data_IF_881045875128
#
_entry.id   IF_881045875128
#
_cell.length_a   1.000
_cell.length_b   1.000
_cell.length_c   1.000
_cell.angle_alpha   90.00
_cell.angle_beta   90.00
_cell.angle_gamma   90.00
#
_symmetry.space_group_name_H-M   'P 1'
#
loop_
_entity.id
_entity.type
_entity.pdbx_description
1 polymer ?
#
# COMPACT_ATOMS: atom_id res chain seq x y z
N UNK A 1 42.07 -1.76 22.88
CA UNK A 1 40.86 -2.73 22.31
C UNK A 1 40.44 -3.22 23.78
N UNK A 2 39.18 -3.27 23.82
CA UNK A 2 38.84 -4.23 25.31
C UNK A 2 38.90 -5.96 24.39
N UNK A 3 39.33 -6.58 25.76
CA UNK A 3 39.20 -8.24 25.55
C UNK A 3 38.11 -8.96 25.82
N UNK A 4 37.73 -9.49 24.95
CA UNK A 4 36.80 -10.47 25.43
C UNK A 4 36.71 -10.64 27.06
N UNK A 5 35.54 -10.66 27.52
CA UNK A 5 35.28 -10.63 28.87
C UNK A 5 34.90 -12.49 29.32
N UNK A 6 34.49 -13.08 28.28
CA UNK A 6 34.11 -14.57 28.03
C UNK A 6 33.76 -14.66 26.98
N UNK A 7 33.87 -16.07 26.61
CA UNK A 7 34.16 -17.19 25.12
C UNK A 7 32.73 -18.14 25.50
N UNK A 8 32.11 -18.39 24.62
CA UNK A 8 30.86 -19.46 25.04
C UNK A 8 30.75 -20.44 23.66
N UNK A 9 29.96 -21.34 23.73
CA UNK A 9 28.78 -21.59 22.32
C UNK A 9 27.34 -21.22 22.48
N UNK A 10 26.90 -20.96 21.67
CA UNK A 10 25.87 -20.68 21.10
C UNK A 10 24.55 -21.76 21.61
N UNK A 11 23.66 -22.16 21.27
CA UNK A 11 22.81 -23.08 21.01
C UNK A 11 21.50 -22.24 20.86
N UNK A 12 20.80 -23.33 19.87
CA UNK A 12 19.48 -22.60 19.62
C UNK A 12 19.45 -22.02 18.04
N UNK A 13 18.51 -21.05 17.46
CA UNK A 13 18.60 -20.50 16.21
C UNK A 13 18.45 -18.80 16.62
N UNK A 14 18.64 -18.37 15.39
CA UNK A 14 18.15 -16.70 15.13
C UNK A 14 17.47 -17.23 13.98
N UNK A 15 16.63 -16.43 13.84
CA UNK A 15 15.42 -15.64 13.45
C UNK A 15 15.62 -14.30 12.89
N UNK A 16 15.82 -14.10 11.59
CA UNK A 16 15.96 -13.11 10.69
C UNK A 16 14.87 -12.61 9.79
N UNK A 17 14.23 -11.61 10.21
CA UNK A 17 12.95 -11.18 9.62
C UNK A 17 13.19 -9.86 8.66
N UNK A 18 13.34 -9.75 7.29
CA UNK A 18 13.90 -9.05 6.08
C UNK A 18 12.76 -8.34 5.09
N UNK A 19 12.93 -7.44 5.00
CA UNK A 19 12.08 -7.05 3.52
C UNK A 19 13.09 -6.66 2.48
N UNK A 20 12.38 -7.28 1.66
CA UNK A 20 13.28 -7.18 0.39
C UNK A 20 12.18 -6.93 -1.42
N UNK A 21 13.19 -6.65 -2.16
CA UNK A 21 12.47 -6.74 -3.22
C UNK A 21 12.99 -8.25 -4.07
N UNK A 22 11.71 -8.67 -4.00
CA UNK A 22 12.11 -9.99 -4.59
C UNK A 22 11.05 -9.92 -5.96
N UNK A 23 11.64 -10.20 -7.30
CA UNK A 23 11.19 -10.31 -8.48
C UNK A 23 9.42 -10.78 -8.15
N UNK A 24 8.43 -9.42 -9.12
CA UNK A 24 7.03 -9.68 -8.36
C UNK A 24 6.06 -11.16 -9.14
N UNK A 25 6.89 -11.33 -10.41
CA UNK A 25 5.85 -12.84 -11.01
C UNK A 25 6.83 -13.50 -10.18
N UNK A 26 7.38 -13.72 -9.67
CA UNK A 26 8.49 -14.91 -8.75
C UNK A 26 7.19 -15.14 -7.68
N UNK A 27 6.83 -13.52 -6.59
CA UNK A 27 6.13 -14.06 -5.68
C UNK A 27 4.27 -13.88 -6.19
N UNK A 28 4.05 -13.43 -7.31
CA UNK A 28 3.03 -13.84 -7.14
C UNK A 28 2.64 -15.11 -7.76
N UNK A 29 3.42 -16.19 -8.86
CA UNK A 29 3.54 -17.46 -8.57
C UNK A 29 3.28 -18.25 -7.00
N UNK A 30 4.27 -17.68 -6.35
CA UNK A 30 4.37 -18.55 -5.24
C UNK A 30 2.75 -17.87 -4.12
N UNK A 31 2.50 -16.77 -4.43
CA UNK A 31 0.80 -16.42 -3.78
C UNK A 31 -0.39 -15.93 -4.94
N UNK A 32 -0.48 -17.05 -5.69
CA UNK A 32 -1.56 -17.16 -6.75
C UNK A 32 -2.79 -16.37 -6.01
N UNK A 33 -3.29 -16.12 -4.96
CA UNK A 33 -4.24 -15.97 -4.77
C UNK A 33 -4.65 -14.09 -5.09
N UNK A 34 -2.89 -13.56 -4.72
CA UNK A 34 -3.19 -12.07 -5.36
C UNK A 34 -2.83 -11.76 -6.29
N UNK A 35 -2.75 -12.84 -7.24
CA UNK A 35 -2.82 -12.84 -8.93
C UNK A 35 -3.87 -12.90 -9.24
N UNK A 36 -5.09 -13.79 -8.73
CA UNK A 36 -6.52 -13.95 -9.09
C UNK A 36 -7.34 -12.77 -9.00
N UNK A 37 -7.10 -12.29 -7.58
CA UNK A 37 -7.54 -11.20 -7.20
C UNK A 37 -7.06 -9.58 -7.96
N UNK A 38 -6.16 -9.46 -8.42
CA UNK A 38 -5.33 -8.72 -9.49
C UNK A 38 -6.62 -8.57 -10.60
N UNK A 39 -6.39 -10.00 -11.45
CA UNK A 39 -6.94 -10.07 -12.52
C UNK A 39 -8.36 -9.69 -12.29
N UNK A 40 -9.13 -9.87 -11.24
CA UNK A 40 -10.33 -9.24 -10.87
C UNK A 40 -10.42 -8.04 -10.83
N UNK A 41 -9.40 -7.65 -10.06
CA UNK A 41 -9.87 -6.02 -10.02
C UNK A 41 -9.47 -5.01 -11.01
N UNK A 42 -8.43 -5.64 -11.92
CA UNK A 42 -8.45 -5.22 -13.39
C UNK A 42 -9.14 -5.42 -14.48
N UNK A 43 -9.82 -6.31 -14.39
CA UNK A 43 -11.20 -6.29 -15.07
C UNK A 43 -12.51 -5.79 -15.09
N UNK A 44 -12.67 -5.47 -13.34
CA UNK A 44 -13.35 -4.69 -13.05
C UNK A 44 -13.60 -2.91 -13.20
N UNK A 45 -12.22 -2.97 -13.21
CA UNK A 45 -11.88 -1.12 -13.64
C UNK A 45 -11.90 -1.01 -14.77
N UNK A 46 -11.06 -2.05 -15.82
CA UNK A 46 -11.40 -2.13 -17.18
C UNK A 46 -12.84 -1.47 -17.54
N UNK A 47 -13.50 -2.79 -17.61
CA UNK A 47 -15.12 -2.84 -17.92
C UNK A 47 -15.69 -1.39 -17.26
N UNK A 48 -15.23 -0.30 -16.30
CA UNK A 48 -15.51 0.93 -15.97
C UNK A 48 -14.92 1.96 -16.45
N UNK A 49 -13.58 1.78 -17.57
CA UNK A 49 -13.42 2.81 -17.84
C UNK A 49 -11.81 2.83 -17.21
N UNK A 50 -11.26 2.70 -16.26
CA UNK A 50 -10.17 3.03 -15.31
C UNK A 50 -9.35 2.21 -15.43
N UNK A 51 -7.69 2.87 -15.50
CA UNK A 51 -6.79 2.04 -15.56
C UNK A 51 -6.42 1.45 -14.33
N UNK A 52 -5.29 0.57 -13.96
CA UNK A 52 -4.71 -0.06 -13.01
C UNK A 52 -3.26 -0.19 -13.68
N UNK A 53 -2.19 0.81 -12.71
CA UNK A 53 -0.67 0.56 -12.97
C UNK A 53 0.11 -0.13 -11.87
N UNK A 54 1.00 -1.00 -12.08
CA UNK A 54 1.62 -1.53 -10.85
C UNK A 54 2.50 -0.60 -10.63
N UNK A 55 2.88 -0.12 -8.94
CA UNK A 55 3.58 0.92 -8.65
C UNK A 55 4.49 0.45 -7.71
N UNK A 56 4.22 -0.28 -6.64
CA UNK A 56 5.62 -1.16 -6.29
C UNK A 56 4.89 -2.34 -5.23
N UNK A 57 5.75 -3.23 -4.77
CA UNK A 57 5.74 -4.19 -4.03
C UNK A 57 6.71 -4.48 -2.75
N UNK A 58 7.04 -4.90 -1.60
CA UNK A 58 7.75 -5.61 -1.17
C UNK A 58 7.43 -7.11 -0.30
N UNK A 59 8.31 -7.75 -0.19
CA UNK A 59 8.15 -9.29 0.18
C UNK A 59 8.91 -9.04 1.40
N UNK A 60 8.47 -9.80 2.98
CA UNK A 60 8.75 -10.14 3.90
C UNK A 60 9.34 -11.31 3.70
N UNK A 61 10.13 -11.79 4.35
CA UNK A 61 11.87 -12.89 3.98
C UNK A 61 12.27 -13.18 5.65
N UNK A 62 11.62 -14.43 5.65
CA UNK A 62 12.08 -14.78 7.21
C UNK A 62 12.97 -16.10 6.89
N UNK A 63 14.54 -15.61 7.11
CA UNK A 63 15.33 -16.16 7.24
C UNK A 63 15.87 -17.17 8.33
N UNK A 64 16.55 -18.42 8.68
CA UNK A 64 16.81 -18.87 9.87
C UNK A 64 18.21 -19.13 10.14
N UNK A 65 19.30 -18.99 10.73
CA UNK A 65 20.54 -19.39 11.44
C UNK A 65 20.79 -20.60 12.42
N UNK A 66 21.38 -21.47 12.00
CA UNK A 66 21.33 -22.18 12.92
C UNK A 66 22.47 -21.96 13.61
N UNK A 67 22.75 -21.77 15.19
CA UNK A 67 23.40 -21.02 16.13
C UNK A 67 24.03 -22.82 17.13
N UNK A 68 23.74 -23.96 16.36
CA UNK A 68 24.39 -24.94 17.87
C UNK A 68 25.55 -25.08 17.28
N UNK A 69 26.79 -24.84 18.62
CA UNK A 69 27.65 -24.99 18.41
C UNK A 69 28.34 -24.00 18.09
N UNK A 70 28.26 -22.82 17.65
CA UNK A 70 28.59 -21.49 17.21
C UNK A 70 29.41 -20.75 18.31
N UNK A 71 30.79 -20.62 18.09
CA UNK A 71 31.66 -19.54 18.83
C UNK A 71 30.79 -18.12 19.23
N UNK A 72 30.41 -18.00 20.26
CA UNK A 72 30.12 -16.46 21.03
C UNK A 72 31.20 -15.44 21.86
N UNK A 73 31.02 -14.40 21.98
CA UNK A 73 31.90 -13.44 21.99
C UNK A 73 31.25 -12.15 23.15
N UNK A 74 31.45 -12.55 24.88
CA UNK A 74 31.00 -11.06 25.57
C UNK A 74 32.07 -10.25 25.18
N UNK A 75 31.56 -9.01 24.95
CA UNK A 75 31.98 -7.40 24.68
C UNK A 75 31.39 -6.88 25.73
N UNK A 76 32.19 -5.46 26.50
CA UNK A 76 31.66 -4.68 27.30
C UNK A 76 31.55 -3.70 26.20
N UNK A 77 30.16 -3.38 25.94
CA UNK A 77 29.40 -2.60 25.14
C UNK A 77 30.17 -0.86 25.50
N UNK A 78 29.91 -0.55 26.71
CA UNK A 78 30.99 0.27 26.93
C UNK A 78 31.53 -0.34 28.82
N UNK A 79 32.73 0.73 29.32
CA UNK A 79 33.26 0.08 30.33
C UNK A 79 32.73 0.81 31.13
N UNK A 80 32.35 2.07 31.03
CA UNK A 80 31.16 2.83 31.93
C UNK A 80 29.87 2.65 32.54
N UNK A 81 29.33 1.65 31.75
CA UNK A 81 27.60 2.06 30.75
C UNK A 81 27.20 0.44 31.70
N UNK A 82 27.88 -0.38 32.38
CA UNK A 82 27.93 -1.49 32.01
C UNK A 82 26.30 -2.50 31.38
N UNK A 83 26.73 -2.29 29.95
CA UNK A 83 26.36 -2.96 29.10
C UNK A 83 27.09 -3.73 28.24
N UNK A 84 26.58 -5.22 27.87
CA UNK A 84 27.63 -6.28 27.16
C UNK A 84 26.94 -6.12 25.91
N UNK A 85 27.72 -6.85 25.21
CA UNK A 85 27.41 -7.40 23.31
C UNK A 85 27.56 -8.67 23.48
N UNK A 86 26.99 -9.17 22.77
CA UNK A 86 27.07 -10.60 22.31
C UNK A 86 27.35 -10.62 20.59
N UNK A 87 28.58 -11.26 20.23
CA UNK A 87 28.79 -10.96 19.18
C UNK A 87 29.24 -12.59 18.54
N UNK A 88 28.46 -12.97 17.52
CA UNK A 88 28.38 -14.93 17.31
C UNK A 88 29.13 -14.55 15.79
N UNK A 89 29.87 -15.26 15.66
CA UNK A 89 30.66 -15.43 14.91
C UNK A 89 29.74 -16.96 13.73
N UNK A 90 28.95 -16.40 13.04
CA UNK A 90 28.02 -17.53 12.19
C UNK A 90 28.77 -17.65 11.17
N UNK A 91 30.33 -17.28 10.91
CA UNK A 91 31.12 -17.65 9.74
C UNK A 91 30.40 -17.60 8.33
N UNK A 92 30.47 -18.35 7.31
CA UNK A 92 29.98 -18.72 5.88
C UNK A 92 28.44 -19.56 6.25
N UNK A 93 27.97 -19.62 7.37
CA UNK A 93 26.39 -20.32 7.71
C UNK A 93 25.54 -18.83 7.25
N UNK A 94 25.08 -18.92 5.67
CA UNK A 94 24.39 -17.89 5.54
C UNK A 94 22.87 -18.80 5.70
N UNK A 95 21.61 -17.43 6.37
CA UNK A 95 20.27 -17.58 6.63
C UNK A 95 20.25 -18.76 5.42
N UNK A 96 19.07 -19.85 6.33
CA UNK A 96 18.01 -20.51 5.47
C UNK A 96 16.76 -19.90 5.08
N UNK A 97 16.20 -19.38 4.18
CA UNK A 97 15.52 -18.82 3.75
C UNK A 97 13.73 -19.78 4.28
N UNK A 98 12.95 -19.57 4.87
CA UNK A 98 12.03 -20.68 5.46
C UNK A 98 10.82 -20.47 4.68
N UNK A 99 10.28 -18.83 4.99
CA UNK A 99 9.35 -18.69 4.59
C UNK A 99 8.99 -17.12 4.01
N UNK A 100 8.64 -17.02 2.75
CA UNK A 100 8.53 -15.75 2.11
C UNK A 100 7.30 -15.33 1.58
N UNK A 101 7.11 -14.16 2.11
CA UNK A 101 5.23 -13.82 1.82
C UNK A 101 5.69 -12.35 1.25
N UNK A 102 4.51 -12.27 0.17
CA UNK A 102 3.78 -10.90 -0.05
C UNK A 102 3.84 -10.00 1.16
N UNK A 103 4.65 -8.64 1.45
CA UNK A 103 4.02 -8.31 2.29
C UNK A 103 3.27 -6.92 2.01
N UNK A 104 3.51 -6.40 0.53
CA UNK A 104 2.59 -4.97 -0.04
C UNK A 104 3.09 -5.13 -1.15
N UNK A 105 1.70 -4.82 -1.99
CA UNK A 105 1.67 -4.99 -3.46
C UNK A 105 0.78 -3.73 -3.61
N UNK A 106 1.20 -2.79 -4.53
CA UNK A 106 0.46 -1.48 -4.66
C UNK A 106 0.16 -1.43 -6.34
N UNK A 107 -0.86 -0.85 -6.68
CA UNK A 107 -1.16 -0.30 -7.79
C UNK A 107 -2.06 1.10 -7.69
N UNK A 108 -2.13 1.95 -8.77
CA UNK A 108 -2.20 3.56 -8.79
C UNK A 108 -3.46 2.79 -9.97
N UNK A 109 -4.93 3.13 -9.53
CA UNK A 109 -6.20 3.46 -10.40
C UNK A 109 -6.23 5.00 -11.10
N UNK A 110 -6.68 4.90 -11.81
CA UNK A 110 -6.63 6.62 -12.52
C UNK A 110 -7.66 6.05 -13.56
N UNK A 111 -8.79 7.39 -13.86
CA UNK A 111 -9.37 7.76 -15.51
C UNK A 111 -8.34 8.21 -16.11
N UNK A 112 -9.31 8.89 -17.36
CA UNK A 112 -8.88 9.56 -18.45
C UNK A 112 -8.72 10.96 -17.72
N UNK A 113 -9.47 11.51 -16.92
CA UNK A 113 -9.56 12.63 -16.11
C UNK A 113 -8.42 12.83 -14.97
N UNK A 114 -8.10 11.83 -14.27
CA UNK A 114 -6.66 12.37 -13.16
C UNK A 114 -5.67 11.92 -13.59
N UNK A 115 -4.70 12.35 -13.17
CA UNK A 115 -3.36 11.95 -12.71
C UNK A 115 -3.27 10.34 -12.51
N UNK A 116 -1.86 9.39 -13.18
CA UNK A 116 -1.81 8.59 -13.33
C UNK A 116 -1.89 7.55 -11.70
N UNK A 117 -1.13 8.58 -10.81
CA UNK A 117 -0.87 8.53 -9.17
C UNK A 117 -2.00 8.67 -8.40
N UNK A 118 -3.23 9.11 -8.69
CA UNK A 118 -4.29 10.08 -8.58
C UNK A 118 -4.92 8.75 -6.91
N UNK A 119 -4.77 7.51 -6.91
CA UNK A 119 -5.51 6.77 -6.39
C UNK A 119 -4.69 5.94 -6.03
N UNK A 120 -3.69 5.25 -4.89
CA UNK A 120 -3.12 3.98 -4.89
C UNK A 120 -3.37 3.33 -3.38
N UNK A 121 -3.64 1.87 -3.90
CA UNK A 121 -4.23 0.44 -3.32
C UNK A 121 -3.49 -0.23 -2.77
N UNK A 122 -3.22 -0.45 -1.34
CA UNK A 122 -2.16 -2.04 -1.22
C UNK A 122 -3.39 -3.26 -1.37
N UNK A 123 -3.09 -4.06 -2.26
CA UNK A 123 -4.04 -5.27 -2.38
C UNK A 123 -3.56 -6.46 -1.41
N UNK A 124 -2.64 -6.61 -1.02
CA UNK A 124 -2.43 -7.52 0.02
C UNK A 124 -3.35 -7.29 1.46
N UNK A 125 -3.16 -5.75 1.76
CA UNK A 125 -4.00 -4.81 3.15
C UNK A 125 -5.87 -4.58 2.99
N UNK A 126 -5.87 -4.82 1.58
CA UNK A 126 -7.08 -4.29 1.33
C UNK A 126 -7.14 -2.81 1.87
N UNK A 127 -5.96 -1.89 1.70
CA UNK A 127 -6.31 -0.38 2.08
C UNK A 127 -5.88 0.71 0.54
N UNK A 128 -6.53 1.74 1.02
CA UNK A 128 -5.88 2.84 0.05
C UNK A 128 -4.71 3.86 0.94
N UNK A 129 -3.80 3.50 0.04
CA UNK A 129 -2.51 4.29 0.89
C UNK A 129 -2.18 5.75 0.59
N UNK A 130 -3.15 5.67 -1.11
CA UNK A 130 -2.72 7.26 -1.60
C UNK A 130 -4.53 7.97 -2.05
N UNK A 131 -4.28 9.40 -1.75
CA UNK A 131 -5.75 9.77 -2.76
C UNK A 131 -5.25 11.41 -2.62
N UNK A 132 -5.11 11.52 -4.01
CA UNK A 132 -4.53 12.82 -4.56
C UNK A 132 -5.44 14.14 -3.56
N UNK A 133 -4.57 15.60 -4.19
CA UNK A 133 -4.43 16.83 -3.13
C UNK A 133 -6.06 17.37 -4.03
N UNK A 134 -6.36 16.99 -5.36
CA UNK A 134 -7.86 17.42 -5.96
C UNK A 134 -8.86 16.94 -4.72
N UNK A 135 -8.65 16.10 -4.62
CA UNK A 135 -9.98 15.38 -3.80
C UNK A 135 -9.95 16.02 -2.44
N UNK A 136 -8.74 16.29 -1.82
CA UNK A 136 -9.01 16.41 -0.20
C UNK A 136 -8.60 17.89 -0.21
N UNK A 137 -8.61 19.02 -1.24
CA UNK A 137 -8.32 19.69 -1.14
C UNK A 137 -9.40 20.67 -1.85
N UNK A 138 -10.51 19.93 -1.91
CA UNK A 138 -11.62 20.37 -2.37
C UNK A 138 -12.42 21.43 -1.78
N UNK A 139 -12.94 22.37 -2.45
CA UNK A 139 -13.45 23.75 -1.94
C UNK A 139 -15.18 24.10 -2.06
N UNK A 140 -15.94 24.77 -1.76
CA UNK A 140 -17.20 25.64 -2.60
C UNK A 140 -16.49 25.95 -3.65
N UNK A 141 -16.85 26.31 -4.50
CA UNK A 141 -16.80 27.49 -5.77
C UNK A 141 -15.95 26.47 -6.98
N UNK A 142 -15.40 25.08 -6.21
CA UNK A 142 -14.56 24.77 -6.99
C UNK A 142 -15.34 23.91 -8.48
N UNK A 143 -16.81 23.88 -7.78
CA UNK A 143 -17.53 23.48 -8.80
C UNK A 143 -17.72 24.02 -10.71
N UNK A 144 -17.16 25.30 -10.87
CA UNK A 144 -16.69 25.97 -11.44
C UNK A 144 -15.91 25.78 -12.72
N UNK A 145 -14.92 25.50 -11.73
CA UNK A 145 -13.69 24.32 -12.38
C UNK A 145 -14.11 22.90 -13.12
N UNK A 146 -14.09 22.84 -14.01
CA UNK A 146 -14.60 21.66 -14.89
C UNK A 146 -14.14 20.37 -15.01
N UNK A 147 -12.43 20.97 -14.84
CA UNK A 147 -11.60 19.78 -14.72
C UNK A 147 -11.13 19.32 -13.53
N UNK A 148 -11.01 20.03 -12.77
CA UNK A 148 -10.82 19.46 -10.84
C UNK A 148 -12.42 19.37 -10.70
N UNK A 149 -13.69 19.39 -10.94
CA UNK A 149 -14.52 18.81 -10.77
C UNK A 149 -15.00 17.41 -11.55
N UNK A 150 -14.62 17.32 -12.75
CA UNK A 150 -14.46 15.98 -13.23
C UNK A 150 -13.33 15.16 -12.28
N UNK A 151 -12.33 15.66 -12.08
CA UNK A 151 -11.47 14.65 -11.40
C UNK A 151 -11.65 14.55 -10.15
N UNK A 152 -12.22 15.20 -9.07
CA UNK A 152 -13.17 15.12 -7.87
C UNK A 152 -13.95 14.21 -7.83
N UNK A 153 -14.87 14.04 -8.94
CA UNK A 153 -16.36 13.14 -9.25
C UNK A 153 -15.58 12.05 -9.47
N UNK A 154 -14.60 11.39 -10.61
CA UNK A 154 -13.98 10.16 -10.65
C UNK A 154 -13.07 9.66 -9.57
N UNK A 155 -12.87 10.48 -9.06
CA UNK A 155 -11.75 10.15 -7.55
C UNK A 155 -13.17 9.41 -6.42
N UNK A 156 -14.33 10.46 -6.47
CA UNK A 156 -14.82 10.02 -5.89
C UNK A 156 -15.42 8.58 -6.10
N UNK A 157 -15.69 8.29 -7.32
CA UNK A 157 -16.50 7.17 -7.66
C UNK A 157 -15.42 5.77 -7.48
N UNK A 158 -13.87 6.32 -7.53
CA UNK A 158 -13.73 4.97 -7.42
C UNK A 158 -13.22 5.02 -5.77
N UNK A 159 -13.51 5.88 -5.38
CA UNK A 159 -13.16 5.27 -3.24
C UNK A 159 -14.36 5.19 -3.50
N UNK A 160 -15.95 5.45 -4.04
CA UNK A 160 -17.14 4.62 -3.42
C UNK A 160 -16.77 3.01 -4.08
N UNK A 161 -16.38 2.70 -4.98
CA UNK A 161 -16.11 1.03 -5.36
C UNK A 161 -15.43 0.30 -4.61
N UNK A 162 -14.09 1.10 -4.22
CA UNK A 162 -13.30 0.57 -3.10
C UNK A 162 -13.59 -0.10 -2.04
N UNK A 163 -14.28 1.11 -1.19
CA UNK A 163 -14.78 0.82 -0.13
C UNK A 163 -15.76 0.26 0.30
N UNK A 164 -17.03 0.98 -1.03
CA UNK A 164 -18.20 0.02 -0.39
C UNK A 164 -18.67 -0.97 -1.20
N UNK A 165 -18.18 -1.91 -2.34
CA UNK A 165 -17.99 -2.93 -2.80
C UNK A 165 -16.67 -3.83 -2.49
N UNK A 166 -15.85 -2.93 -2.35
CA UNK A 166 -14.42 -3.95 -2.09
C UNK A 166 -14.18 -3.92 -0.82
N UNK A 167 -14.51 -3.09 0.26
CA UNK A 167 -14.20 -2.93 1.53
C UNK A 167 -12.73 -2.98 2.05
N UNK A 168 -12.04 -2.00 1.09
CA UNK A 168 -10.54 -1.25 1.10
C UNK A 168 -11.72 -0.05 2.39
N UNK A 169 -10.29 -0.13 2.98
CA UNK A 169 -9.99 0.54 4.24
C UNK A 169 -9.25 1.93 3.63
N UNK A 170 -9.47 3.33 4.56
CA UNK A 170 -8.40 4.27 4.29
C UNK A 170 -7.46 4.39 5.03
N UNK A 171 -6.16 4.88 4.57
CA UNK A 171 -5.27 4.86 5.37
C UNK A 171 -5.28 5.61 6.77
N UNK A 172 -4.69 4.98 7.82
CA UNK A 172 -4.93 5.27 9.01
C UNK A 172 -4.75 6.97 9.50
N UNK A 173 -4.13 7.63 8.89
CA UNK A 173 -3.43 9.45 9.44
C UNK A 173 -4.77 10.25 8.31
N UNK A 174 -5.54 9.03 7.39
CA UNK A 174 -6.42 10.26 6.80
C UNK A 174 -7.80 10.60 7.91
N UNK A 175 -8.09 11.70 7.56
CA UNK A 175 -9.54 11.93 8.13
C UNK A 175 -10.71 11.49 7.56
N UNK A 176 -11.16 10.86 8.41
CA UNK A 176 -12.59 10.28 8.18
C UNK A 176 -13.56 10.86 8.37
N UNK A 177 -13.80 12.21 8.75
CA UNK A 177 -14.95 12.85 8.94
C UNK A 177 -14.74 14.16 7.47
N UNK A 178 -13.23 14.71 7.56
CA UNK A 178 -13.21 15.17 5.77
C UNK A 178 -13.74 14.39 4.67
N UNK A 179 -13.53 13.24 4.90
CA UNK A 179 -13.57 12.28 3.64
C UNK A 179 -15.25 12.19 3.50
N UNK A 180 -15.68 11.91 4.62
CA UNK A 180 -17.39 11.66 4.69
C UNK A 180 -17.90 13.12 3.71
N UNK A 181 -17.75 13.86 4.16
CA UNK A 181 -18.20 15.56 4.20
C UNK A 181 -17.62 15.62 2.99
N UNK A 182 -16.26 15.58 2.00
CA UNK A 182 -16.34 15.96 0.56
C UNK A 182 -17.37 14.74 0.02
N UNK A 183 -17.35 12.97 0.48
CA UNK A 183 -18.29 12.72 -0.28
C UNK A 183 -19.80 12.99 -0.08
N UNK A 184 -20.44 13.43 0.61
CA UNK A 184 -21.55 14.04 0.60
C UNK A 184 -21.98 15.28 -0.17
N UNK A 185 -20.84 16.10 -0.43
CA UNK A 185 -20.94 17.23 -1.01
C UNK A 185 -20.98 16.80 -2.43
N UNK A 186 -20.35 15.98 -2.90
CA UNK A 186 -19.59 15.29 -3.97
C UNK A 186 -21.27 14.69 -4.57
N UNK A 187 -21.85 14.45 -3.62
CA UNK A 187 -23.07 13.05 -3.59
C UNK A 187 -24.21 14.21 -4.42
N UNK A 188 -24.23 15.17 -3.86
CA UNK A 188 -25.33 16.33 -3.75
C UNK A 188 -25.03 17.43 -5.62
N UNK A 189 -23.97 17.25 -5.60
CA UNK A 189 -23.35 17.90 -7.16
C UNK A 189 -24.03 16.96 -8.07
N UNK A 190 -23.42 15.41 -8.12
CA UNK A 190 -23.45 14.61 -8.70
C UNK A 190 -24.91 14.82 -9.49
N UNK A 191 -25.81 14.58 -8.42
CA UNK A 191 -27.20 14.49 -8.72
C UNK A 191 -27.94 15.98 -9.47
N UNK A 192 -27.24 16.99 -9.17
CA UNK A 192 -27.50 18.11 -10.03
C UNK A 192 -27.27 18.01 -11.48
N UNK A 193 -25.95 17.29 -11.30
CA UNK A 193 -25.20 17.20 -12.80
C UNK A 193 -26.52 16.49 -13.73
N UNK A 194 -26.78 15.06 -13.45
CA UNK A 194 -27.32 14.24 -13.98
C UNK A 194 -28.65 14.92 -14.09
N UNK A 195 -29.86 15.35 -13.65
CA UNK A 195 -30.70 16.50 -13.56
C UNK A 195 -29.84 17.01 -14.80
N UNK A 196 -29.24 18.00 -15.00
CA UNK A 196 -28.73 19.20 -15.96
C UNK A 196 -29.06 18.24 -17.48
N UNK A 197 -28.40 17.26 -17.03
CA UNK A 197 -28.39 16.03 -18.62
C UNK A 197 -29.73 15.66 -18.99
N UNK A 198 -30.52 15.18 -18.68
CA UNK A 198 -31.55 14.86 -19.05
C UNK A 198 -32.48 15.88 -19.19
N UNK A 199 -32.56 16.86 -19.09
CA UNK A 199 -33.21 17.97 -19.96
C UNK A 199 -31.82 18.35 -21.26
N UNK A 200 -31.51 18.35 -22.58
CA UNK A 200 -31.43 18.87 -23.11
C UNK A 200 -32.87 19.89 -23.64
N UNK A 201 -32.48 21.61 -23.43
CA UNK A 201 -33.35 22.89 -23.45
C UNK A 201 -33.99 22.40 -24.62
N UNK A 202 -35.24 22.01 -24.62
CA UNK A 202 -35.95 22.55 -25.73
C UNK A 202 -35.91 23.89 -26.40
N UNK A 203 -34.94 24.23 -26.92
CA UNK A 203 -34.65 25.40 -27.45
C UNK A 203 -35.74 25.67 -28.37
N UNK A 204 -36.96 26.25 -28.12
CA UNK A 204 -37.85 27.13 -28.97
C UNK A 204 -36.96 27.58 -29.79
N UNK A 205 -36.87 27.39 -31.12
CA UNK A 205 -37.37 27.96 -32.34
C UNK A 205 -38.30 28.51 -32.94
N UNK A 206 -38.76 29.59 -32.52
CA UNK A 206 -40.31 30.15 -33.15
C UNK A 206 -39.58 30.40 -34.95
#
# INVERSE_FOLDING_TARGET
MLSPLEKGRAEGKLSLECFEKIDLNTLLQMHPEYMEKLEVLREEARVRGWSMEYVDHLARVLGEINLEGVEYQLMPWSPLKARYSIMIDVGTTLPTIKDVKLHKLVYSISTENMREDSIEIDVVKNRITHIDEVFWEWEEGWEKDRMKLLEALDTYKILKWLIEEKKYSLREDYDERKYRKICEYLERIAGKIEETIQYPQQDRVG
#
